data_IF_410332922824
#
_entry.id   IF_410332922824
#
_cell.length_a   1.000
_cell.length_b   1.000
_cell.length_c   1.000
_cell.angle_alpha   90.00
_cell.angle_beta   90.00
_cell.angle_gamma   90.00
#
_symmetry.space_group_name_H-M   'P 1'
#
loop_
_entity.id
_entity.type
_entity.pdbx_description
1 polymer ?
#
# COMPACT_ATOMS: atom_id res chain seq x y z
N UNK A 1 -8.13 -16.31 20.08
CA UNK A 1 -9.77 -15.79 19.80
C UNK A 1 -10.00 -18.10 19.74
N UNK A 2 -10.90 -18.21 20.49
CA UNK A 2 -11.35 -19.76 20.53
C UNK A 2 -11.93 -20.02 19.19
N UNK A 3 -11.01 -20.46 18.27
CA UNK A 3 -12.19 -21.18 17.15
C UNK A 3 -13.09 -22.05 16.91
N UNK A 4 -13.76 -22.44 16.09
CA UNK A 4 -14.99 -23.10 16.15
C UNK A 4 -14.84 -24.58 16.58
N UNK A 5 -16.03 -24.72 18.25
CA UNK A 5 -16.69 -25.34 18.39
C UNK A 5 -17.92 -26.09 18.87
N UNK A 6 -17.86 -27.17 19.25
CA UNK A 6 -19.33 -27.70 19.18
C UNK A 6 -19.97 -27.07 19.64
N UNK A 7 -21.30 -27.18 19.97
CA UNK A 7 -22.52 -26.85 21.12
C UNK A 7 -22.53 -26.97 22.74
N UNK A 8 -21.44 -27.77 22.86
CA UNK A 8 -20.98 -27.94 24.38
C UNK A 8 -19.50 -27.30 24.61
N UNK A 9 -18.71 -26.56 23.25
CA UNK A 9 -17.58 -25.73 23.94
C UNK A 9 -16.31 -27.30 23.60
N UNK A 10 -16.89 -28.61 23.48
CA UNK A 10 -15.80 -29.22 23.24
C UNK A 10 -15.59 -28.85 21.42
N UNK A 11 -14.14 -29.06 21.46
CA UNK A 11 -13.60 -29.12 19.90
C UNK A 11 -13.66 -30.27 18.97
N UNK A 12 -13.52 -30.23 17.85
CA UNK A 12 -14.10 -30.66 16.71
C UNK A 12 -12.81 -32.14 16.60
N UNK A 13 -13.18 -33.38 16.25
CA UNK A 13 -11.89 -34.03 16.09
C UNK A 13 -11.42 -34.28 14.70
N UNK A 14 -11.81 -33.71 13.57
CA UNK A 14 -11.05 -33.53 12.15
C UNK A 14 -11.80 -31.88 11.58
N UNK A 15 -10.73 -31.05 11.38
CA UNK A 15 -10.72 -29.90 10.65
C UNK A 15 -10.64 -29.91 8.87
N UNK A 16 -11.61 -30.10 7.97
CA UNK A 16 -11.08 -30.15 6.47
C UNK A 16 -11.28 -29.11 5.81
N UNK A 17 -9.97 -28.34 5.96
CA UNK A 17 -9.94 -26.81 4.93
C UNK A 17 -10.04 -27.50 3.71
N UNK A 18 -11.14 -26.34 2.86
CA UNK A 18 -11.13 -26.21 1.29
C UNK A 18 -10.61 -25.02 0.64
N UNK A 19 -9.64 -24.78 -0.08
CA UNK A 19 -9.12 -23.57 -0.87
C UNK A 19 -10.30 -23.81 -1.87
N UNK A 20 -11.29 -22.60 -2.27
CA UNK A 20 -11.38 -22.44 -3.37
C UNK A 20 -10.63 -21.88 -4.45
N UNK A 21 -10.70 -22.51 -6.06
CA UNK A 21 -9.38 -21.96 -7.22
C UNK A 21 -10.26 -20.79 -7.72
N UNK A 22 -9.74 -20.14 -8.55
CA UNK A 22 -10.99 -18.92 -9.25
C UNK A 22 -11.81 -19.47 -10.15
N UNK A 23 -11.89 -20.65 -10.39
CA UNK A 23 -13.13 -21.29 -10.99
C UNK A 23 -14.36 -21.35 -9.88
N UNK A 24 -14.10 -21.46 -8.90
CA UNK A 24 -14.86 -21.90 -7.75
C UNK A 24 -15.19 -22.94 -7.47
N UNK A 25 -14.04 -24.05 -7.67
CA UNK A 25 -13.98 -25.36 -7.17
C UNK A 25 -12.91 -25.57 -6.45
N UNK A 26 -13.87 -26.22 -4.89
CA UNK A 26 -13.31 -26.36 -3.23
C UNK A 26 -12.02 -27.96 -3.72
N UNK A 27 -10.88 -27.45 -3.20
CA UNK A 27 -9.58 -28.29 -2.99
C UNK A 27 -9.61 -28.71 -1.56
N UNK A 28 -9.58 -30.11 -1.00
CA UNK A 28 -9.28 -30.59 0.32
C UNK A 28 -7.70 -30.25 0.21
N UNK A 29 -7.39 -29.35 1.59
CA UNK A 29 -6.06 -29.51 2.02
C UNK A 29 -5.64 -30.62 2.87
N UNK A 30 -4.80 -30.84 2.58
CA UNK A 30 -4.32 -32.09 4.11
C UNK A 30 -3.93 -31.24 5.59
N UNK A 31 -4.45 -30.42 5.78
CA UNK A 31 -4.34 -29.72 6.83
C UNK A 31 -5.61 -29.87 7.84
N UNK A 32 -5.21 -30.63 8.88
CA UNK A 32 -6.79 -31.17 9.60
C UNK A 32 -6.87 -30.68 10.87
N UNK A 33 -6.20 -29.66 11.53
CA UNK A 33 -6.30 -28.82 12.61
C UNK A 33 -7.04 -27.72 12.48
N UNK A 34 -7.66 -27.16 13.83
CA UNK A 34 -8.01 -25.86 14.02
C UNK A 34 -7.32 -24.29 13.39
N UNK A 35 -6.29 -24.60 12.87
CA UNK A 35 -5.42 -23.40 12.56
C UNK A 35 -4.86 -24.18 11.07
N UNK A 36 -5.30 -22.90 10.18
CA UNK A 36 -4.85 -23.21 8.78
C UNK A 36 -4.04 -22.43 8.49
N UNK A 37 -2.89 -22.25 7.82
CA UNK A 37 -1.75 -21.19 7.50
C UNK A 37 -1.64 -21.18 6.03
N UNK A 38 -1.06 -20.35 5.18
CA UNK A 38 -0.84 -20.48 3.82
C UNK A 38 0.36 -19.52 3.82
N UNK A 39 1.00 -19.12 2.80
CA UNK A 39 1.76 -18.41 2.62
C UNK A 39 1.22 -18.23 1.41
N UNK A 40 0.99 -16.85 0.94
CA UNK A 40 0.49 -16.42 -0.28
C UNK A 40 1.61 -16.02 -1.30
N UNK A 41 1.81 -16.82 -2.25
CA UNK A 41 2.63 -16.32 -3.27
C UNK A 41 2.46 -15.72 -4.46
N UNK A 42 1.16 -14.91 -4.80
CA UNK A 42 0.44 -13.85 -5.21
C UNK A 42 0.22 -12.94 -4.57
N UNK A 43 -0.70 -12.05 -5.51
CA UNK A 43 -1.42 -10.93 -5.27
C UNK A 43 -2.96 -11.69 -5.80
N UNK A 44 -3.72 -11.24 -5.09
CA UNK A 44 -5.98 -11.31 -4.89
C UNK A 44 -6.21 -11.93 -4.16
N UNK A 45 -7.60 -12.99 -4.24
CA UNK A 45 -8.55 -13.11 -3.36
C UNK A 45 -7.86 -15.02 -3.16
N UNK A 46 -8.11 -14.79 -1.65
CA UNK A 46 -7.76 -16.32 -1.79
C UNK A 46 -9.14 -16.52 -0.86
N UNK A 47 -9.57 -17.90 -0.91
CA UNK A 47 -11.13 -18.16 -0.62
C UNK A 47 -11.13 -19.76 -0.15
N UNK A 48 -11.84 -19.27 1.06
CA UNK A 48 -11.62 -20.81 1.95
C UNK A 48 -13.33 -21.46 2.58
N UNK A 49 -13.25 -22.07 2.70
CA UNK A 49 -14.48 -22.93 3.33
C UNK A 49 -13.94 -24.35 4.46
N UNK A 50 -14.43 -24.31 5.71
CA UNK A 50 -14.06 -25.34 6.55
C UNK A 50 -15.41 -26.28 6.43
N UNK A 51 -14.99 -27.40 7.02
CA UNK A 51 -16.35 -28.27 7.18
C UNK A 51 -15.19 -29.25 8.89
N UNK A 52 -16.50 -29.25 9.60
CA UNK A 52 -15.45 -29.81 10.67
C UNK A 52 -16.39 -31.47 11.36
N UNK A 53 -15.82 -32.45 11.74
CA UNK A 53 -16.27 -33.46 12.27
C UNK A 53 -16.27 -33.56 14.09
N UNK A 54 -17.19 -34.06 14.24
CA UNK A 54 -17.05 -34.36 15.86
C UNK A 54 -16.58 -35.80 16.10
N UNK A 55 -16.20 -36.32 17.45
CA UNK A 55 -15.72 -37.31 17.71
C UNK A 55 -16.10 -38.56 17.50
N UNK A 56 -17.67 -38.31 16.74
CA UNK A 56 -18.81 -39.49 16.27
C UNK A 56 -18.82 -39.80 15.12
N UNK A 57 -18.32 -39.18 14.48
CA UNK A 57 -17.91 -38.99 12.64
C UNK A 57 -19.07 -38.18 12.05
N UNK A 58 -19.55 -37.47 13.30
CA UNK A 58 -20.77 -36.52 12.07
C UNK A 58 -20.01 -35.31 11.86
N UNK A 59 -20.23 -35.03 10.34
CA UNK A 59 -20.07 -33.19 9.80
C UNK A 59 -20.86 -33.14 9.71
N UNK A 60 -20.04 -31.87 9.88
CA UNK A 60 -20.86 -30.18 10.04
C UNK A 60 -21.10 -30.03 8.71
N UNK A 61 -22.27 -29.26 8.28
CA UNK A 61 -22.41 -28.15 6.87
C UNK A 61 -21.02 -27.27 6.40
N UNK A 62 -20.81 -27.11 4.83
CA UNK A 62 -20.12 -26.26 4.87
C UNK A 62 -19.67 -24.65 5.57
N UNK A 63 -19.02 -23.99 5.96
CA UNK A 63 -19.24 -22.95 6.15
C UNK A 63 -19.22 -21.88 5.21
N UNK A 64 -19.40 -20.91 5.70
CA UNK A 64 -19.62 -19.64 4.40
C UNK A 64 -18.10 -19.64 4.05
N UNK A 65 -17.96 -19.04 2.84
CA UNK A 65 -16.64 -18.67 2.09
C UNK A 65 -16.25 -17.72 3.01
N UNK A 66 -14.88 -17.86 3.35
CA UNK A 66 -13.92 -16.75 4.03
C UNK A 66 -12.94 -16.34 2.88
N UNK A 67 -12.93 -14.91 2.86
CA UNK A 67 -11.98 -14.54 2.14
C UNK A 67 -11.18 -13.49 2.30
N UNK A 68 -10.02 -13.83 2.07
CA UNK A 68 -8.33 -12.88 2.26
C UNK A 68 -8.14 -11.95 0.87
N UNK A 69 -7.95 -10.61 0.87
CA UNK A 69 -7.30 -10.24 -0.50
C UNK A 69 -5.95 -9.99 0.43
N UNK A 70 -5.08 -10.18 -0.99
CA UNK A 70 -3.72 -10.10 -0.82
C UNK A 70 -2.92 -9.24 -1.57
N UNK A 71 -2.71 -7.82 -1.10
CA UNK A 71 -3.09 -7.10 -1.84
C UNK A 71 -1.39 -6.82 -2.51
N UNK A 72 -1.15 -6.13 -3.92
CA UNK A 72 0.06 -6.02 -4.68
C UNK A 72 1.29 -5.50 -4.07
N UNK A 73 2.44 -5.50 -4.41
CA UNK A 73 3.56 -4.59 -3.95
C UNK A 73 3.52 -3.52 -4.09
N UNK A 74 3.69 -2.62 -3.64
CA UNK A 74 3.65 -0.77 -4.26
C UNK A 74 4.92 -0.83 -5.09
N UNK A 75 4.89 -0.54 -6.13
CA UNK A 75 5.88 -0.05 -7.06
C UNK A 75 5.69 1.85 -7.09
N UNK A 76 6.53 2.50 -6.80
CA UNK A 76 6.83 3.82 -6.78
C UNK A 76 7.70 4.31 -7.10
N UNK A 77 7.68 5.34 -8.10
CA UNK A 77 8.95 6.36 -7.73
C UNK A 77 7.90 7.87 -8.27
N UNK A 78 9.05 8.35 -8.27
CA UNK A 78 8.79 10.27 -8.52
C UNK A 78 9.31 10.85 -9.61
N UNK A 79 8.72 11.52 -10.26
CA UNK A 79 9.26 12.67 -11.14
C UNK A 79 8.82 13.38 -11.11
N UNK A 80 9.93 14.49 -11.42
CA UNK A 80 9.83 15.96 -11.58
C UNK A 80 9.72 16.23 -13.03
N UNK A 81 8.88 17.80 -13.67
CA UNK A 81 8.90 18.22 -15.11
C UNK A 81 10.44 18.86 -14.75
N UNK A 82 10.66 19.15 -13.60
CA UNK A 82 12.37 20.41 -13.85
C UNK A 82 13.00 19.64 -12.59
N UNK A 83 13.88 19.25 -12.32
CA UNK A 83 14.82 18.86 -11.25
C UNK A 83 15.44 20.26 -10.44
N UNK A 84 15.16 21.42 -11.41
CA UNK A 84 16.13 22.84 -10.86
C UNK A 84 15.59 24.44 -11.46
N UNK A 85 14.68 24.21 -10.46
CA UNK A 85 14.18 25.56 -10.02
C UNK A 85 14.95 26.82 -9.44
N UNK A 86 14.36 28.23 -10.21
CA UNK A 86 14.92 29.58 -9.95
C UNK A 86 14.25 29.75 -8.07
N UNK A 87 14.81 30.72 -7.59
CA UNK A 87 14.18 31.29 -5.98
C UNK A 87 13.00 31.91 -6.95
N UNK A 88 11.72 32.02 -5.95
CA UNK A 88 10.82 33.33 -5.86
C UNK A 88 9.90 32.74 -7.07
N UNK A 89 10.50 32.60 -8.20
CA UNK A 89 9.61 32.56 -9.41
C UNK A 89 9.38 31.22 -10.11
N UNK A 90 10.47 29.98 -9.77
CA UNK A 90 10.62 28.60 -10.00
C UNK A 90 9.35 27.89 -9.43
N UNK A 91 8.95 26.72 -10.52
CA UNK A 91 8.24 25.98 -9.99
C UNK A 91 8.49 24.66 -10.93
N UNK A 92 7.96 23.93 -9.98
CA UNK A 92 7.78 21.94 -10.70
C UNK A 92 7.13 21.05 -10.30
N UNK A 93 6.37 20.36 -10.80
CA UNK A 93 5.41 19.40 -9.97
C UNK A 93 6.12 18.04 -9.99
N UNK A 94 6.25 17.45 -9.18
CA UNK A 94 6.37 16.28 -8.76
C UNK A 94 5.00 15.01 -8.78
N UNK A 95 5.29 13.81 -9.27
CA UNK A 95 4.66 13.15 -9.71
C UNK A 95 4.78 11.79 -8.95
N UNK A 96 4.19 11.14 -8.14
CA UNK A 96 4.18 9.85 -7.97
C UNK A 96 3.61 8.76 -8.56
N UNK A 97 4.33 8.39 -9.20
CA UNK A 97 4.40 7.37 -10.67
C UNK A 97 3.98 5.54 -9.90
N UNK A 98 3.12 4.69 -10.38
CA UNK A 98 2.84 3.73 -9.97
C UNK A 98 2.61 2.88 -11.43
N UNK A 99 2.64 1.29 -11.32
CA UNK A 99 2.05 0.55 -12.34
C UNK A 99 0.84 0.16 -11.67
N UNK A 100 0.55 0.32 -10.60
CA UNK A 100 -0.52 -0.23 -9.84
C UNK A 100 -1.95 0.74 -10.42
N UNK A 101 -2.77 -0.33 -10.94
CA UNK A 101 -4.36 0.57 -11.72
C UNK A 101 -5.22 0.00 -10.90
N UNK A 102 -6.01 0.71 -10.82
CA UNK A 102 -7.17 0.71 -10.31
C UNK A 102 -7.05 0.61 -8.59
N UNK A 103 -5.68 1.01 -7.50
CA UNK A 103 -5.90 0.85 -6.68
C UNK A 103 -5.82 1.75 -5.55
N UNK A 104 -6.05 2.06 -4.70
CA UNK A 104 -6.66 3.23 -3.57
C UNK A 104 -5.71 3.37 -2.86
N UNK A 105 -4.63 3.83 -3.09
CA UNK A 105 -3.34 4.71 -2.31
C UNK A 105 -3.59 6.27 -1.67
N UNK A 106 -2.66 5.90 -0.36
CA UNK A 106 -2.72 7.75 0.52
C UNK A 106 -1.72 8.07 0.04
N UNK A 107 -1.75 8.90 -0.68
CA UNK A 107 -0.20 9.49 -0.14
C UNK A 107 -0.13 11.10 0.70
N UNK A 108 1.25 10.84 0.88
CA UNK A 108 1.28 11.82 2.02
C UNK A 108 3.30 12.62 1.67
N UNK A 109 2.96 13.72 1.07
CA UNK A 109 4.02 14.85 0.79
C UNK A 109 5.29 14.98 2.31
N UNK A 110 6.37 14.84 2.06
CA UNK A 110 6.92 15.34 3.02
C UNK A 110 8.52 16.35 1.89
N UNK A 111 8.95 17.48 3.24
CA UNK A 111 9.94 18.36 2.80
C UNK A 111 11.12 18.63 3.65
N UNK A 112 11.81 17.84 3.25
CA UNK A 112 13.66 17.71 4.18
C UNK A 112 13.19 16.85 5.23
N UNK A 113 12.23 15.44 5.04
CA UNK A 113 12.03 14.71 6.14
C UNK A 113 10.46 15.44 6.97
N UNK A 114 10.16 16.81 7.04
CA UNK A 114 8.77 16.95 7.21
C UNK A 114 7.82 17.21 6.86
N UNK A 115 6.66 16.68 7.40
CA UNK A 115 5.28 16.34 6.75
C UNK A 115 4.45 17.87 6.13
N UNK A 116 4.24 17.50 5.15
CA UNK A 116 3.53 18.72 4.61
C UNK A 116 2.13 18.76 4.75
N UNK A 117 1.70 19.79 5.18
CA UNK A 117 0.29 19.48 5.90
C UNK A 117 -0.94 19.47 4.23
N UNK A 118 -1.69 18.60 4.23
CA UNK A 118 -2.79 18.38 3.30
C UNK A 118 -1.98 17.73 1.80
N UNK A 119 -1.03 17.26 1.50
CA UNK A 119 -0.41 17.12 0.56
C UNK A 119 -0.53 15.63 0.36
N UNK A 120 -1.83 15.54 0.28
CA UNK A 120 -2.36 13.98 0.44
C UNK A 120 -2.63 13.51 -1.62
N UNK A 121 -2.30 14.28 -2.32
CA UNK A 121 -2.20 13.94 -3.85
C UNK A 121 -1.57 13.40 -4.28
N UNK A 122 -1.57 12.43 -5.60
CA UNK A 122 -0.56 12.08 -6.56
C UNK A 122 0.46 12.82 -7.08
N UNK A 123 0.24 14.07 -7.35
CA UNK A 123 1.05 15.26 -7.25
C UNK A 123 1.02 16.16 -5.97
N UNK A 124 2.80 16.71 -6.51
CA UNK A 124 2.65 18.00 -5.25
C UNK A 124 3.61 18.76 -6.32
N UNK A 125 3.08 20.82 -5.88
CA UNK A 125 3.40 21.28 -6.72
C UNK A 125 4.14 22.26 -5.89
N UNK A 126 5.69 22.30 -6.46
CA UNK A 126 6.84 23.25 -5.66
C UNK A 126 6.87 24.65 -6.13
N UNK A 127 6.66 25.32 -5.51
CA UNK A 127 6.75 26.61 -6.24
C UNK A 127 7.06 27.43 -4.69
N UNK A 128 7.55 28.98 -4.94
CA UNK A 128 7.88 30.15 -4.14
C UNK A 128 9.00 29.73 -2.88
N UNK A 129 9.74 28.69 -3.44
CA UNK A 129 11.33 28.55 -2.80
C UNK A 129 11.82 29.83 -2.70
N UNK A 130 12.23 30.46 -1.67
CA UNK A 130 12.99 31.61 -1.21
C UNK A 130 14.58 31.89 -1.33
N UNK A 131 14.72 30.50 -0.90
CA UNK A 131 16.52 30.13 -0.68
C UNK A 131 16.79 29.13 -1.89
N UNK A 132 17.86 29.56 -2.10
CA UNK A 132 19.18 28.56 -3.01
C UNK A 132 19.41 27.82 -2.40
N UNK A 133 19.05 26.17 -2.48
CA UNK A 133 19.05 24.84 -1.21
C UNK A 133 18.69 24.29 -2.05
N UNK A 134 19.83 22.65 -1.95
CA UNK A 134 18.90 21.24 -2.25
C UNK A 134 17.67 21.21 -1.31
N UNK A 135 16.48 20.50 -1.76
CA UNK A 135 15.47 20.03 -1.13
C UNK A 135 15.08 18.70 -1.69
N UNK A 136 15.15 18.09 -0.75
CA UNK A 136 14.63 16.67 -0.48
C UNK A 136 13.19 16.09 -0.27
N UNK A 137 12.36 15.91 -1.41
CA UNK A 137 11.10 15.78 -1.37
C UNK A 137 11.03 14.17 -1.53
N UNK A 138 9.90 13.28 -0.68
CA UNK A 138 9.44 12.44 -0.07
C UNK A 138 8.14 12.25 -0.30
N UNK A 139 7.81 11.11 -0.95
CA UNK A 139 5.94 10.42 -0.78
C UNK A 139 5.99 9.88 -0.77
N UNK A 140 5.54 9.33 0.85
CA UNK A 140 5.34 7.94 1.16
C UNK A 140 3.54 7.72 0.70
N UNK A 141 3.52 6.17 0.50
CA UNK A 141 2.07 5.78 -0.18
C UNK A 141 2.50 3.98 0.20
N UNK A 142 0.63 4.53 0.85
CA UNK A 142 0.10 2.92 1.41
C UNK A 142 -0.88 2.82 0.67
N UNK A 143 -1.59 1.05 0.85
CA UNK A 143 -3.26 0.99 0.13
C UNK A 143 -4.31 1.56 1.50
N UNK A 144 -4.94 2.58 1.45
CA UNK A 144 -6.19 2.82 2.20
C UNK A 144 -6.59 1.54 2.91
N UNK A 145 -6.45 0.23 2.65
CA UNK A 145 -7.13 -0.81 3.38
C UNK A 145 -5.70 -1.87 4.35
N UNK A 146 -4.67 -0.92 4.09
CA UNK A 146 -2.89 -1.36 5.02
C UNK A 146 -2.47 0.09 5.31
N UNK A 147 -3.07 1.17 5.84
CA UNK A 147 -1.95 2.38 5.95
C UNK A 147 -0.74 2.12 6.82
N UNK A 148 -0.52 1.03 6.99
CA UNK A 148 0.37 0.86 8.44
C UNK A 148 1.92 0.42 7.50
N UNK A 149 1.30 -0.15 6.33
CA UNK A 149 2.86 -0.31 5.69
C UNK A 149 3.38 0.51 4.02
N UNK A 150 3.63 2.01 4.68
CA UNK A 150 3.79 2.46 3.65
C UNK A 150 5.54 2.22 2.72
N UNK A 151 5.22 2.86 1.61
CA UNK A 151 6.74 2.45 1.09
C UNK A 151 7.25 4.21 0.70
N UNK A 152 8.38 4.40 1.07
CA UNK A 152 8.34 5.66 0.90
C UNK A 152 9.68 5.56 -0.16
N UNK A 153 9.23 7.13 -1.02
CA UNK A 153 10.37 7.39 -2.40
C UNK A 153 10.93 8.86 -2.18
N UNK A 154 12.09 9.39 -3.04
CA UNK A 154 12.52 9.92 -3.03
C UNK A 154 12.75 11.13 -4.04
N UNK A 155 12.64 12.26 -4.14
CA UNK A 155 13.18 13.29 -5.41
C UNK A 155 13.69 14.35 -4.69
N UNK A 156 15.18 14.79 -5.40
CA UNK A 156 16.05 15.99 -5.10
C UNK A 156 15.11 17.02 -6.04
N UNK A 157 15.47 18.45 -5.35
CA UNK A 157 14.92 19.27 -6.25
C UNK A 157 15.89 20.29 -5.68
N UNK A 158 16.99 21.02 -6.95
CA UNK A 158 17.41 22.36 -6.98
C UNK A 158 17.05 23.32 -6.89
N UNK A 159 17.04 24.42 -5.88
CA UNK A 159 16.38 25.85 -6.17
C UNK A 159 17.91 26.75 -6.40
N UNK A 160 17.79 27.60 -7.50
CA UNK A 160 19.18 28.26 -8.02
C UNK A 160 18.49 29.88 -7.80
N UNK A 161 19.48 30.25 -7.52
CA UNK A 161 19.32 32.03 -7.14
C UNK A 161 18.61 32.29 -8.48
N UNK A 162 17.62 33.27 -8.60
CA UNK A 162 17.14 34.38 -9.67
C UNK A 162 18.33 35.27 -10.09
N UNK A 163 18.61 35.28 -10.99
CA UNK A 163 19.33 36.58 -11.63
C UNK A 163 18.63 37.53 -11.33
N UNK A 164 19.73 38.75 -10.90
CA UNK A 164 19.50 40.10 -10.28
C UNK A 164 19.19 40.93 -11.17
N UNK A 165 18.41 41.66 -11.29
CA UNK A 165 18.32 42.75 -12.73
C UNK A 165 19.40 43.29 -13.04
N UNK A 166 19.67 43.31 -14.07
CA UNK A 166 21.15 44.30 -14.97
C UNK A 166 20.63 45.69 -14.51
N UNK A 167 22.22 46.51 -14.09
CA UNK A 167 22.15 47.78 -13.90
C UNK A 167 23.07 48.13 -14.96
N UNK A 168 22.48 48.92 -15.68
CA UNK A 168 23.40 50.29 -16.61
C UNK A 168 23.83 51.10 -15.40
N UNK A 169 25.25 51.44 -15.99
CA UNK A 169 26.49 52.40 -14.71
C UNK A 169 26.65 53.49 -16.35
N UNK A 170 26.30 54.86 -15.93
CA UNK A 170 27.20 55.94 -17.21
C UNK A 170 28.78 55.98 -16.37
N UNK A 171 29.96 56.18 -17.28
CA UNK A 171 30.92 56.65 -16.93
C UNK A 171 30.83 58.54 -16.80
#
# INVERSE_FOLDING_TARGET
>A
MTGPQDENKKDYSTYSWYKIDASGKKQLTSVKTKKYTEVATAQGYYSYQLVTENSNGCESPVSDVFKVFVLPVIDITVTAANTSICTDVGSTTLTAKTSLKNQNLVYQWYRNGVKINGANDETYNVTGEAKAEKIIFSVSASFALNPNSPVTVTKEVTVIPQATKPMITAN
#
